data_IF_429164279909
#
_entry.id   IF_429164279909
#
_cell.length_a   1.000
_cell.length_b   1.000
_cell.length_c   1.000
_cell.angle_alpha   90.00
_cell.angle_beta   90.00
_cell.angle_gamma   90.00
#
_symmetry.space_group_name_H-M   'P 1'
#
loop_
_entity.id
_entity.type
_entity.pdbx_description
1 polymer ?
#
# COMPACT_ATOMS: atom_id res chain seq x y z
N UNK A 1 4.74 -2.47 -43.15
CA UNK A 1 4.88 -3.80 -42.20
C UNK A 1 3.93 -4.00 -41.54
N UNK A 2 3.23 -5.64 -41.60
CA UNK A 2 2.22 -5.63 -41.15
C UNK A 2 2.57 -5.93 -39.37
N UNK A 3 1.99 -4.94 -38.72
CA UNK A 3 2.36 -5.36 -37.23
C UNK A 3 1.26 -6.46 -36.59
N UNK A 4 1.93 -7.63 -35.81
CA UNK A 4 1.06 -8.75 -35.00
C UNK A 4 0.06 -7.79 -33.92
N UNK A 5 -0.72 -8.18 -33.34
CA UNK A 5 -1.71 -7.26 -32.72
C UNK A 5 -1.37 -7.53 -31.18
N UNK A 6 -1.12 -8.97 -31.08
CA UNK A 6 -0.16 -8.90 -30.05
C UNK A 6 0.69 -8.31 -29.47
N UNK A 7 1.86 -7.93 -30.30
CA UNK A 7 2.62 -7.39 -30.21
C UNK A 7 2.41 -5.76 -29.78
N UNK A 8 1.20 -5.24 -30.90
CA UNK A 8 1.18 -3.73 -30.47
C UNK A 8 0.28 -3.76 -29.25
N UNK A 9 -0.22 -4.74 -28.29
CA UNK A 9 -0.69 -4.80 -27.29
C UNK A 9 0.76 -4.71 -25.96
N UNK A 10 1.21 -5.20 -26.55
CA UNK A 10 2.51 -5.55 -25.17
C UNK A 10 3.51 -4.40 -25.20
N UNK A 11 3.25 -3.79 -26.07
CA UNK A 11 4.14 -2.50 -26.53
C UNK A 11 3.82 -0.70 -26.27
N UNK A 12 2.42 -1.65 -26.29
CA UNK A 12 1.11 -0.50 -25.46
C UNK A 12 1.74 0.47 -23.49
N UNK A 13 2.56 1.48 -23.96
CA UNK A 13 2.93 2.11 -22.62
C UNK A 13 1.36 2.99 -22.35
N UNK A 14 0.83 2.91 -20.76
CA UNK A 14 -0.53 3.42 -20.49
C UNK A 14 0.20 4.56 -20.30
N UNK A 15 -0.92 5.69 -20.92
CA UNK A 15 -0.82 7.62 -20.11
C UNK A 15 -1.81 7.24 -19.21
N UNK A 16 -1.24 7.89 -18.17
CA UNK A 16 -1.55 7.65 -16.47
C UNK A 16 -2.33 8.97 -16.86
N UNK A 17 -2.39 9.95 -17.70
CA UNK A 17 -2.96 11.50 -17.51
C UNK A 17 -4.21 11.05 -18.09
N UNK A 18 -4.05 10.32 -19.24
CA UNK A 18 -5.00 9.97 -20.07
C UNK A 18 -6.23 8.93 -19.31
N UNK A 19 -5.44 8.01 -18.72
CA UNK A 19 -6.64 7.49 -18.14
C UNK A 19 -7.06 8.09 -16.70
N UNK A 20 -6.44 8.87 -16.14
CA UNK A 20 -6.93 9.63 -15.47
C UNK A 20 -8.26 11.17 -15.48
N UNK A 21 -7.74 11.63 -16.89
CA UNK A 21 -8.47 12.19 -17.46
C UNK A 21 -10.31 10.88 -18.04
N UNK A 22 -9.68 9.74 -18.22
CA UNK A 22 -10.82 8.91 -18.83
C UNK A 22 -12.23 8.66 -17.80
N UNK A 23 -10.81 8.43 -16.84
CA UNK A 23 -11.81 8.22 -15.32
C UNK A 23 -12.57 9.24 -14.48
N UNK A 24 -11.74 10.60 -14.47
CA UNK A 24 -12.97 11.77 -14.11
C UNK A 24 -13.61 12.12 -15.18
N UNK A 25 -13.72 11.82 -16.44
CA UNK A 25 -14.72 12.01 -17.28
C UNK A 25 -16.09 10.90 -16.82
N UNK A 26 -15.92 9.70 -16.53
CA UNK A 26 -16.73 8.83 -16.30
C UNK A 26 -17.23 9.27 -15.01
N UNK A 27 -16.71 10.02 -13.99
CA UNK A 27 -17.47 10.27 -12.55
C UNK A 27 -18.05 11.72 -12.78
N UNK A 28 -17.23 12.54 -13.36
CA UNK A 28 -18.01 13.88 -13.08
C UNK A 28 -18.46 14.51 -14.74
N UNK A 29 -18.58 13.60 -14.91
CA UNK A 29 -19.02 14.24 -17.02
C UNK A 29 -20.26 13.96 -16.94
N UNK A 30 -21.13 14.63 -17.46
CA UNK A 30 -22.95 14.58 -17.66
C UNK A 30 -23.35 13.23 -18.24
N UNK A 31 -23.97 12.43 -17.62
CA UNK A 31 -25.15 11.63 -18.32
C UNK A 31 -25.74 12.31 -19.77
N UNK A 32 -26.90 11.15 -19.98
CA UNK A 32 -28.21 11.85 -21.07
C UNK A 32 -28.91 12.47 -20.86
N UNK A 33 -28.89 12.42 -18.81
CA UNK A 33 -29.75 13.16 -18.21
C UNK A 33 -29.58 14.50 -17.98
N UNK A 34 -28.33 14.92 -17.76
CA UNK A 34 -27.70 15.80 -17.59
C UNK A 34 -27.20 15.90 -15.59
N UNK A 35 -26.89 14.70 -15.11
CA UNK A 35 -26.23 14.40 -14.10
C UNK A 35 -24.89 13.63 -14.30
N UNK A 36 -23.68 13.63 -13.11
CA UNK A 36 -22.55 12.92 -13.66
C UNK A 36 -23.33 12.06 -12.54
N UNK A 37 -22.45 10.90 -12.25
CA UNK A 37 -22.19 10.10 -11.38
C UNK A 37 -22.18 11.04 -9.54
N UNK A 38 -21.40 11.95 -9.92
CA UNK A 38 -20.84 12.24 -8.73
C UNK A 38 -22.16 13.51 -8.44
N UNK A 39 -22.78 13.73 -9.34
CA UNK A 39 -24.25 14.04 -8.49
C UNK A 39 -25.50 13.16 -7.75
N UNK A 40 -25.35 12.25 -8.83
CA UNK A 40 -26.17 10.58 -8.53
C UNK A 40 -25.74 10.48 -7.11
N UNK A 41 -24.87 10.45 -6.63
CA UNK A 41 -23.94 9.99 -5.10
C UNK A 41 -24.21 11.30 -4.25
N UNK A 42 -24.21 12.31 -4.49
CA UNK A 42 -24.44 13.50 -3.64
C UNK A 42 -26.18 13.70 -3.45
N UNK A 43 -26.72 13.65 -4.38
CA UNK A 43 -28.52 13.54 -4.46
C UNK A 43 -28.71 12.18 -3.67
N UNK A 44 -28.18 10.85 -3.31
CA UNK A 44 -28.02 9.85 -2.82
C UNK A 44 -27.51 9.62 -1.71
N UNK A 45 -26.65 10.71 -0.71
CA UNK A 45 -25.67 11.26 -0.08
C UNK A 45 -26.01 10.12 1.28
N UNK A 46 -27.15 10.13 1.65
CA UNK A 46 -27.79 9.70 3.04
C UNK A 46 -27.38 8.05 3.07
N UNK A 47 -27.29 7.51 2.12
CA UNK A 47 -27.04 5.97 1.95
C UNK A 47 -25.29 5.65 2.09
N UNK A 48 -24.82 6.27 2.18
CA UNK A 48 -23.32 6.73 1.89
C UNK A 48 -22.79 6.48 3.60
N UNK A 49 -22.38 5.06 4.37
CA UNK A 49 -22.16 4.40 5.51
C UNK A 49 -21.44 5.46 5.78
N UNK A 50 -20.09 5.80 5.27
CA UNK A 50 -19.21 6.06 5.82
C UNK A 50 -19.10 7.80 5.75
N UNK A 51 -19.93 8.70 5.34
CA UNK A 51 -20.21 10.28 4.82
C UNK A 51 -19.74 11.01 6.04
N UNK A 52 -20.02 9.81 7.59
CA UNK A 52 -20.02 10.75 8.98
C UNK A 52 -21.14 11.74 9.02
N UNK A 53 -20.86 13.60 9.04
CA UNK A 53 -22.35 14.03 9.56
C UNK A 53 -22.55 15.29 7.88
N UNK A 54 -21.53 14.85 7.16
CA UNK A 54 -21.91 15.54 5.90
C UNK A 54 -23.43 15.33 4.86
N UNK A 55 -23.57 16.07 4.68
CA UNK A 55 -24.75 16.09 4.32
C UNK A 55 -24.91 15.84 2.40
N UNK A 56 -23.79 16.23 1.40
CA UNK A 56 -23.33 16.15 -0.03
C UNK A 56 -22.08 15.59 -0.13
N UNK A 57 -21.72 15.06 -1.01
CA UNK A 57 -20.12 15.17 -1.79
C UNK A 57 -19.34 16.59 -1.74
N UNK A 58 -20.16 17.49 -1.77
CA UNK A 58 -19.17 19.08 -1.58
C UNK A 58 -18.94 19.34 -0.16
N UNK A 59 -19.68 18.74 0.43
CA UNK A 59 -19.21 18.70 2.00
C UNK A 59 -18.09 17.97 2.35
N UNK A 60 -18.50 16.96 1.95
CA UNK A 60 -17.51 15.57 2.29
C UNK A 60 -15.65 15.95 1.42
N UNK A 61 -15.91 16.51 0.63
CA UNK A 61 -14.57 16.80 -0.10
C UNK A 61 -13.88 17.29 0.75
N UNK A 62 -14.72 19.09 1.42
CA UNK A 62 -14.08 19.69 2.13
C UNK A 62 -13.61 19.53 2.88
N UNK A 63 -14.72 18.69 3.83
CA UNK A 63 -14.54 18.29 5.11
C UNK A 63 -12.85 17.56 5.29
N UNK A 64 -12.86 16.67 4.22
CA UNK A 64 -11.43 15.69 4.11
C UNK A 64 -10.48 16.59 3.23
N UNK A 65 -10.84 17.47 2.77
CA UNK A 65 -9.64 17.84 2.04
C UNK A 65 -9.46 17.24 0.60
N UNK A 66 -10.69 16.14 -0.30
CA UNK A 66 -10.71 15.86 -1.67
C UNK A 66 -10.29 17.08 -2.71
N UNK A 67 -9.43 17.14 -3.39
CA UNK A 67 -9.60 18.08 -4.38
C UNK A 67 -9.45 17.48 -5.47
N UNK A 68 -10.29 17.06 -6.27
CA UNK A 68 -9.59 16.32 -7.48
C UNK A 68 -10.12 17.38 -9.11
N UNK A 69 -9.27 17.77 -9.80
CA UNK A 69 -9.11 18.92 -10.90
C UNK A 69 -9.25 17.83 -12.50
N UNK A 70 -9.86 17.87 -13.21
CA UNK A 70 -10.19 17.86 -14.68
C UNK A 70 -8.87 17.79 -15.23
N UNK A 71 -7.69 18.44 -15.05
CA UNK A 71 -6.80 19.06 -15.15
C UNK A 71 -4.89 19.51 -14.19
N UNK A 72 -5.25 18.65 -13.70
CA UNK A 72 -4.32 18.72 -12.21
C UNK A 72 -2.89 19.35 -12.65
N UNK A 73 -2.17 20.57 -12.00
CA UNK A 73 -0.61 21.02 -12.29
C UNK A 73 0.29 19.97 -12.06
N UNK A 74 0.22 19.50 -10.68
CA UNK A 74 0.85 18.46 -9.97
C UNK A 74 0.38 17.08 -9.97
N UNK A 75 0.46 16.51 -11.32
CA UNK A 75 -0.12 15.11 -11.96
C UNK A 75 1.02 14.16 -11.30
N UNK A 76 1.24 12.85 -10.84
CA UNK A 76 1.46 12.14 -10.47
C UNK A 76 1.09 10.43 -10.06
N UNK A 77 1.97 9.35 -10.27
CA UNK A 77 1.09 8.26 -9.69
C UNK A 77 -0.42 8.39 -8.29
N UNK A 78 0.72 9.02 -7.20
CA UNK A 78 0.00 9.21 -5.74
C UNK A 78 -1.32 10.13 -6.17
N UNK A 79 -1.48 10.81 -7.10
CA UNK A 79 -2.45 11.45 -7.45
C UNK A 79 -3.93 10.61 -7.72
N UNK A 80 -3.07 9.81 -9.18
CA UNK A 80 -3.97 9.08 -9.99
C UNK A 80 -4.73 7.96 -8.88
N UNK A 81 -3.83 7.91 -8.42
CA UNK A 81 -4.20 6.57 -7.14
C UNK A 81 -5.29 6.75 -6.00
N UNK A 82 -4.79 8.17 -5.08
CA UNK A 82 -5.58 8.69 -4.15
C UNK A 82 -7.32 9.00 -5.25
N UNK A 83 -7.22 9.35 -6.30
CA UNK A 83 -8.26 9.77 -7.02
C UNK A 83 -9.27 8.19 -7.87
N UNK A 84 -8.51 7.00 -7.76
CA UNK A 84 -8.84 5.99 -7.74
C UNK A 84 -9.67 5.39 -6.44
N UNK A 85 -8.88 5.04 -5.62
CA UNK A 85 -9.13 4.91 -4.02
C UNK A 85 -10.70 5.53 -3.84
N UNK A 86 -10.69 7.09 -3.90
CA UNK A 86 -11.72 7.57 -3.88
C UNK A 86 -12.94 7.32 -4.30
N UNK A 87 -12.94 7.29 -6.11
CA UNK A 87 -13.95 6.86 -6.78
C UNK A 87 -14.56 5.33 -6.43
N UNK A 88 -13.18 4.67 -6.22
CA UNK A 88 -13.76 3.17 -6.32
C UNK A 88 -14.88 2.54 -4.85
N UNK A 89 -14.47 3.22 -3.51
CA UNK A 89 -15.10 3.04 -2.43
C UNK A 89 -16.58 3.79 -2.85
N UNK A 90 -16.53 5.03 -3.30
CA UNK A 90 -17.90 5.60 -3.32
C UNK A 90 -18.48 4.48 -4.07
N UNK A 91 -18.41 4.00 -5.38
CA UNK A 91 -18.93 3.18 -6.38
C UNK A 91 -19.16 1.83 -5.47
N UNK A 92 -18.53 1.13 -4.72
CA UNK A 92 -18.78 0.08 -4.21
C UNK A 92 -19.89 0.34 -3.21
N UNK A 93 -20.20 1.04 -2.58
CA UNK A 93 -20.91 1.32 -1.46
C UNK A 93 -22.20 2.19 -2.33
N UNK A 94 -22.21 2.55 -3.30
CA UNK A 94 -23.01 3.45 -3.84
C UNK A 94 -24.28 2.17 -4.64
N UNK A 95 -25.58 2.16 -4.00
CA UNK A 95 -26.43 1.06 -4.24
C UNK A 95 -26.56 1.42 -5.69
N UNK A 96 -26.97 -0.15 -6.46
CA UNK A 96 -26.74 -0.52 -7.58
C UNK A 96 -28.48 -0.45 -8.64
N UNK A 97 -29.28 0.19 -7.35
CA UNK A 97 -30.73 0.39 -7.85
C UNK A 97 -30.95 1.54 -8.63
N UNK A 98 -29.77 2.36 -9.02
CA UNK A 98 -29.30 3.57 -9.77
C UNK A 98 -28.46 3.14 -10.87
N UNK A 99 -29.07 3.75 -12.58
CA UNK A 99 -28.78 2.86 -13.84
C UNK A 99 -27.78 3.93 -14.34
N UNK A 100 -26.27 3.92 -14.48
CA UNK A 100 -25.52 4.80 -14.82
C UNK A 100 -25.47 4.78 -15.84
N UNK A 101 -25.66 6.03 -16.96
CA UNK A 101 -26.22 6.34 -18.00
C UNK A 101 -24.66 6.63 -19.13
N UNK A 102 -23.47 6.33 -18.29
CA UNK A 102 -22.45 6.22 -19.56
C UNK A 102 -21.59 5.20 -19.17
N UNK A 103 -21.55 4.62 -18.08
CA UNK A 103 -20.57 2.97 -18.03
C UNK A 103 -21.63 2.09 -16.90
N UNK A 104 -21.78 1.21 -16.89
CA UNK A 104 -22.29 0.53 -15.87
C UNK A 104 -21.31 -0.02 -14.19
N UNK A 105 -21.64 0.22 -13.09
CA UNK A 105 -20.85 0.17 -11.98
C UNK A 105 -19.62 -0.84 -12.49
N UNK A 106 -20.29 -2.25 -12.71
CA UNK A 106 -18.93 -3.39 -13.18
C UNK A 106 -18.23 -2.45 -13.59
N UNK A 107 -17.96 -2.36 -14.95
CA UNK A 107 -17.40 -1.72 -16.11
C UNK A 107 -16.27 -0.54 -15.67
N UNK A 108 -16.95 0.12 -14.44
CA UNK A 108 -16.75 1.59 -14.08
C UNK A 108 -14.93 0.67 -12.87
N UNK A 109 -15.60 -0.26 -11.91
CA UNK A 109 -14.64 -0.87 -11.19
C UNK A 109 -13.69 -1.45 -11.99
N UNK A 110 -14.03 -2.31 -13.10
CA UNK A 110 -12.86 -3.19 -13.90
C UNK A 110 -12.25 -2.68 -14.30
N UNK A 111 -12.81 -1.13 -14.71
CA UNK A 111 -11.40 -0.41 -15.36
C UNK A 111 -10.80 0.16 -14.55
N UNK A 112 -11.24 0.67 -13.59
CA UNK A 112 -10.17 1.10 -12.40
C UNK A 112 -8.69 0.17 -11.71
N UNK A 113 -9.15 -1.10 -11.55
CA UNK A 113 -8.79 -2.41 -11.26
C UNK A 113 -7.39 -2.85 -12.26
N UNK A 114 -8.40 -2.12 -13.43
CA UNK A 114 -7.28 -2.47 -14.86
C UNK A 114 -5.99 -1.37 -14.72
N UNK A 115 -6.07 -0.06 -14.73
CA UNK A 115 -5.21 0.68 -14.17
C UNK A 115 -4.35 0.83 -13.15
N UNK A 116 -4.66 0.58 -12.16
CA UNK A 116 -4.19 0.11 -11.16
C UNK A 116 -2.85 -1.03 -11.39
N UNK A 117 -3.92 -2.19 -11.55
CA UNK A 117 -2.29 -3.42 -12.06
C UNK A 117 -1.67 -3.04 -13.02
N UNK A 118 -2.04 -2.11 -14.19
CA UNK A 118 -1.13 -1.85 -15.32
C UNK A 118 -0.38 -0.60 -14.74
N UNK A 119 -0.26 -0.44 -13.40
CA UNK A 119 1.25 0.98 -13.00
C UNK A 119 1.85 0.00 -11.77
N UNK A 120 1.53 -1.23 -11.91
CA UNK A 120 2.05 -1.68 -10.52
C UNK A 120 1.86 -1.80 -9.14
N UNK A 121 0.40 -1.71 -9.24
CA UNK A 121 -0.36 -1.59 -7.52
C UNK A 121 -1.01 -2.65 -7.50
N UNK A 122 -1.53 -2.86 -6.41
CA UNK A 122 -2.63 -3.97 -5.94
C UNK A 122 -3.63 -3.19 -5.03
N UNK A 123 -4.85 -4.11 -4.91
CA UNK A 123 -5.84 -3.69 -4.05
C UNK A 123 -5.14 -4.41 -2.67
N UNK A 124 -5.63 -3.81 -1.51
CA UNK A 124 -5.91 -4.15 -0.28
C UNK A 124 -7.18 -3.70 0.32
N UNK A 125 -6.96 -3.58 1.57
CA UNK A 125 -7.90 -2.94 2.60
C UNK A 125 -7.90 -2.92 4.17
N UNK A 126 -8.04 -1.44 4.17
CA UNK A 126 -7.74 -0.77 5.64
C UNK A 126 -8.99 -0.17 6.06
N UNK A 127 -9.85 -1.05 7.23
CA UNK A 127 -10.87 -0.70 8.43
C UNK A 127 -11.87 -0.66 6.81
N UNK A 128 -11.96 -1.62 6.59
CA UNK A 128 -13.66 -1.27 6.07
C UNK A 128 -13.10 -1.10 4.44
N UNK A 129 -12.06 0.09 4.31
CA UNK A 129 -12.14 0.74 2.75
C UNK A 129 -11.26 0.00 1.57
N UNK A 130 -11.64 -0.03 0.75
CA UNK A 130 -10.59 -0.55 -0.71
C UNK A 130 -8.88 0.49 -0.87
N UNK A 131 -8.34 0.30 -0.21
CA UNK A 131 -6.55 1.11 -0.58
C UNK A 131 -5.90 0.52 -1.97
N UNK A 132 -4.99 0.77 -3.05
CA UNK A 132 -4.08 0.41 -3.53
C UNK A 132 -2.74 0.69 -3.18
N UNK A 133 -1.83 -0.31 -3.25
CA UNK A 133 -0.68 -0.34 -2.44
C UNK A 133 0.06 -0.52 -3.57
N UNK A 134 1.61 -0.36 -3.69
CA UNK A 134 2.40 -1.13 -4.67
C UNK A 134 2.99 -1.96 -4.48
N UNK A 135 2.73 -3.08 -5.50
CA UNK A 135 2.51 -4.35 -5.40
C UNK A 135 4.22 -5.12 -5.38
N UNK A 136 4.85 -5.65 -3.92
CA UNK A 136 5.49 -5.73 -3.35
C UNK A 136 5.83 -7.27 -3.53
N UNK A 137 6.18 -7.78 -4.17
CA UNK A 137 6.10 -9.38 -4.61
C UNK A 137 7.24 -10.26 -2.71
N UNK A 138 8.03 -9.49 -2.00
CA UNK A 138 8.87 -9.68 -0.97
C UNK A 138 7.68 -9.82 0.45
N UNK A 139 7.15 -8.02 -0.20
CA UNK A 139 6.06 -7.76 0.99
C UNK A 139 4.64 -8.74 1.53
N UNK A 140 4.13 -9.36 0.42
CA UNK A 140 3.04 -10.45 0.05
C UNK A 140 3.70 -11.33 0.44
N UNK A 141 5.05 -11.82 -0.22
CA UNK A 141 5.33 -13.10 0.78
C UNK A 141 5.27 -13.52 2.02
N UNK A 142 5.93 -12.41 2.05
CA UNK A 142 6.54 -12.03 4.03
C UNK A 142 4.67 -12.13 4.68
N UNK A 143 3.70 -11.28 4.49
CA UNK A 143 2.29 -11.36 4.62
C UNK A 143 1.99 -12.57 4.82
N UNK A 144 2.39 -13.31 4.27
CA UNK A 144 1.64 -14.88 3.85
C UNK A 144 1.98 -15.95 5.07
N UNK A 145 3.03 -15.47 5.61
CA UNK A 145 4.32 -16.45 6.70
C UNK A 145 3.14 -16.86 7.92
N UNK A 146 2.98 -18.15 8.23
CA UNK A 146 2.17 -18.73 9.41
C UNK A 146 2.61 -17.85 10.71
N UNK A 147 3.80 -17.61 10.85
CA UNK A 147 4.13 -16.58 11.98
C UNK A 147 4.34 -14.89 12.08
N UNK A 148 3.17 -14.78 10.75
CA UNK A 148 2.52 -13.12 10.59
C UNK A 148 1.29 -13.40 10.66
N UNK A 149 0.96 -12.59 12.22
CA UNK A 149 -0.95 -12.50 12.10
C UNK A 149 -1.28 -11.68 11.12
N UNK A 150 -2.81 -12.22 11.04
CA UNK A 150 -3.18 -11.54 10.02
C UNK A 150 -3.61 -9.48 10.32
N UNK A 151 -3.92 -9.54 11.23
CA UNK A 151 -3.97 -7.99 11.71
C UNK A 151 -2.64 -7.55 11.47
N UNK A 152 -1.25 -7.89 10.95
CA UNK A 152 -0.49 -7.17 10.37
C UNK A 152 -0.14 -7.47 9.36
N UNK A 153 -0.32 -8.47 8.49
CA UNK A 153 -0.20 -8.72 7.66
C UNK A 153 -0.55 -7.48 6.24
N UNK A 154 -1.67 -6.41 6.64
CA UNK A 154 -2.27 -5.36 5.68
C UNK A 154 -1.42 -4.46 5.87
N UNK A 155 -0.61 -4.12 7.32
CA UNK A 155 0.36 -3.41 7.65
C UNK A 155 1.39 -3.60 6.54
N UNK A 156 2.02 -4.81 6.84
CA UNK A 156 3.47 -4.97 5.96
C UNK A 156 2.81 -4.41 4.57
N UNK A 157 1.84 -4.95 3.72
CA UNK A 157 1.29 -4.78 2.41
C UNK A 157 1.30 -3.34 2.27
N UNK A 158 0.95 -2.39 3.26
CA UNK A 158 0.66 -1.24 2.76
C UNK A 158 1.78 -0.66 3.35
N UNK A 159 2.83 -0.92 3.80
CA UNK A 159 3.84 0.24 4.43
C UNK A 159 4.48 1.26 3.15
N UNK A 160 4.44 0.57 1.94
CA UNK A 160 4.82 1.92 0.97
C UNK A 160 3.53 2.74 0.09
N UNK A 161 2.60 2.25 0.63
CA UNK A 161 1.29 3.19 0.15
C UNK A 161 1.57 4.79 0.57
N UNK A 162 0.99 5.76 -0.65
CA UNK A 162 1.42 7.13 -0.58
C UNK A 162 1.13 7.86 0.23
N UNK A 163 -0.02 7.54 1.39
CA UNK A 163 -0.22 8.33 2.54
C UNK A 163 -0.36 8.28 3.86
N UNK A 164 1.03 6.73 3.69
CA UNK A 164 1.54 6.33 4.91
C UNK A 164 2.26 7.42 5.98
N UNK A 165 2.11 8.09 7.36
CA UNK A 165 2.97 8.76 6.87
C UNK A 165 4.19 8.60 8.43
N UNK A 166 5.34 9.44 9.01
CA UNK A 166 6.33 8.72 9.55
C UNK A 166 5.95 8.06 10.88
N UNK A 167 4.81 8.47 11.27
CA UNK A 167 4.33 8.01 12.51
C UNK A 167 4.03 6.49 12.48
N UNK A 168 2.97 5.67 11.42
CA UNK A 168 2.52 4.53 10.75
C UNK A 168 3.74 3.93 10.70
N UNK A 169 4.62 4.62 9.91
CA UNK A 169 5.91 3.48 9.34
C UNK A 169 6.59 3.32 10.41
N UNK A 170 6.88 3.79 11.11
CA UNK A 170 7.23 3.40 13.03
C UNK A 170 6.45 2.95 13.80
N UNK A 171 5.06 3.07 13.77
CA UNK A 171 4.24 1.92 14.41
C UNK A 171 4.37 0.52 13.75
N UNK A 172 4.32 0.69 12.53
CA UNK A 172 4.85 -0.60 11.92
C UNK A 172 5.94 -1.62 12.06
N UNK A 173 7.10 -0.60 11.79
CA UNK A 173 8.46 -1.09 12.42
C UNK A 173 8.48 -1.54 13.83
N UNK A 174 7.58 -1.06 15.10
CA UNK A 174 7.62 -1.57 16.17
C UNK A 174 6.70 -2.86 16.34
N UNK A 175 5.92 -3.10 15.90
CA UNK A 175 5.15 -4.24 15.17
C UNK A 175 6.07 -5.55 15.30
N UNK A 176 7.02 -4.91 13.68
CA UNK A 176 7.75 -6.36 13.74
C UNK A 176 8.87 -6.56 13.91
N UNK A 177 9.52 -5.75 15.06
CA UNK A 177 10.18 -5.54 15.93
C UNK A 177 10.03 -6.53 16.99
N UNK A 178 8.66 -6.43 17.35
CA UNK A 178 8.64 -7.40 18.76
C UNK A 178 8.12 -9.04 17.76
N UNK A 179 8.01 -9.06 16.31
CA UNK A 179 7.54 -10.36 16.11
C UNK A 179 8.48 -11.23 15.59
N UNK A 180 10.09 -9.95 15.29
CA UNK A 180 11.82 -10.27 14.90
C UNK A 180 12.48 -11.19 16.56
N UNK A 181 11.47 -10.12 17.52
CA UNK A 181 12.52 -10.64 19.03
C UNK A 181 12.91 -11.59 19.24
N UNK A 182 11.54 -12.92 19.43
CA UNK A 182 12.05 -14.33 19.65
C UNK A 182 12.50 -15.06 18.90
N UNK A 183 12.76 -14.29 17.70
CA UNK A 183 14.25 -15.08 16.89
C UNK A 183 15.39 -14.54 17.00
N UNK A 184 15.89 -13.52 17.46
CA UNK A 184 16.97 -12.86 17.88
C UNK A 184 18.14 -14.20 18.06
N UNK A 185 17.83 -15.19 18.76
CA UNK A 185 19.41 -16.15 18.44
C UNK A 185 19.52 -16.56 17.31
N UNK A 186 17.82 -17.42 17.10
CA UNK A 186 18.30 -18.00 15.23
C UNK A 186 18.94 -17.29 14.25
N UNK A 187 18.18 -16.04 14.27
CA UNK A 187 18.75 -15.06 13.30
C UNK A 187 19.97 -14.87 13.39
N UNK A 188 20.75 -14.19 14.89
CA UNK A 188 22.10 -14.42 14.76
C UNK A 188 22.91 -15.52 13.84
N UNK A 189 22.17 -16.85 14.25
CA UNK A 189 22.92 -17.64 13.58
C UNK A 189 23.06 -17.98 12.20
N UNK A 190 21.90 -17.76 11.67
CA UNK A 190 21.44 -17.44 10.42
C UNK A 190 22.25 -16.68 9.26
N UNK A 191 22.27 -15.63 10.12
CA UNK A 191 22.78 -14.26 9.38
C UNK A 191 22.87 -12.68 10.22
N UNK A 192 24.12 -12.92 11.12
CA UNK A 192 25.05 -11.92 12.22
C UNK A 192 25.13 -10.60 11.89
N UNK A 193 25.47 -10.49 10.63
CA UNK A 193 25.45 -9.13 10.19
C UNK A 193 24.16 -8.61 10.15
N UNK A 194 23.09 -8.72 9.35
CA UNK A 194 21.26 -8.50 9.26
C UNK A 194 21.04 -8.30 10.44
N UNK A 195 20.87 -9.27 11.82
CA UNK A 195 20.82 -9.17 13.15
C UNK A 195 21.31 -8.05 13.69
N UNK A 196 22.66 -8.05 13.73
CA UNK A 196 23.22 -6.52 14.11
C UNK A 196 22.66 -5.22 13.55
N UNK A 197 23.00 -5.23 12.24
CA UNK A 197 22.20 -3.96 11.65
C UNK A 197 20.60 -3.86 12.08
N UNK A 198 19.91 -4.81 12.12
CA UNK A 198 18.52 -4.46 12.19
C UNK A 198 18.30 -4.54 13.75
N UNK A 199 18.80 -4.64 15.14
CA UNK A 199 18.76 -4.35 16.12
C UNK A 199 19.23 -2.90 16.80
N UNK A 200 20.29 -2.74 15.88
CA UNK A 200 21.02 -1.32 16.22
C UNK A 200 20.13 -0.39 15.93
N UNK A 201 19.33 -0.60 14.91
CA UNK A 201 18.31 0.31 14.13
C UNK A 201 17.00 0.22 15.22
N UNK A 202 16.69 -0.76 15.69
CA UNK A 202 15.65 -1.16 16.51
C UNK A 202 15.57 0.08 17.45
N UNK A 203 16.99 0.28 18.34
CA UNK A 203 16.94 1.32 19.53
C UNK A 203 17.79 2.59 19.35
N UNK A 204 18.21 2.61 18.44
CA UNK A 204 18.95 3.61 17.64
C UNK A 204 18.30 4.42 16.82
N UNK A 205 17.16 4.34 16.45
CA UNK A 205 16.42 4.79 15.33
C UNK A 205 14.96 5.38 15.50
N UNK A 206 15.09 6.02 16.72
CA UNK A 206 13.40 6.43 17.39
C UNK A 206 12.14 5.50 17.49
N UNK A 207 13.10 4.18 17.36
CA UNK A 207 11.73 2.94 17.54
C UNK A 207 11.37 2.54 18.69
N UNK A 208 12.18 2.10 19.48
CA UNK A 208 11.56 1.11 20.72
C UNK A 208 12.30 2.11 22.41
N UNK A 209 13.31 3.44 22.04
CA UNK A 209 13.37 3.97 22.54
C UNK A 209 13.75 5.50 21.94
N UNK A 210 13.02 6.50 22.77
CA UNK A 210 12.91 7.76 22.62
C UNK A 210 14.34 8.75 22.50
N UNK A 211 14.71 8.01 21.23
CA UNK A 211 16.20 8.80 21.01
C UNK A 211 16.25 10.27 20.89
N UNK A 212 15.28 10.97 20.45
CA UNK A 212 14.98 11.90 19.80
C UNK A 212 14.38 13.30 21.68
N UNK A 213 14.38 12.77 22.52
CA UNK A 213 14.26 13.07 23.86
C UNK A 213 15.87 13.91 24.65
N UNK A 214 16.24 14.93 24.44
CA UNK A 214 17.67 14.89 25.83
C UNK A 214 17.23 14.70 27.08
N UNK A 215 15.86 14.29 27.57
CA UNK A 215 15.73 14.15 28.93
C UNK A 215 15.71 12.47 29.34
N UNK A 216 15.98 11.80 27.95
CA UNK A 216 16.40 10.51 28.42
C UNK A 216 17.74 10.42 28.19
N UNK A 217 18.66 10.50 28.85
CA UNK A 217 20.01 10.50 28.94
C UNK A 217 20.79 9.35 28.47
N UNK A 218 19.85 8.52 28.58
CA UNK A 218 20.52 6.55 28.20
C UNK A 218 20.28 6.58 26.84
N UNK A 219 19.31 6.75 26.62
CA UNK A 219 19.34 6.88 24.71
C UNK A 219 19.43 7.80 23.62
N UNK A 220 19.05 8.84 24.53
CA UNK A 220 19.42 10.41 23.70
C UNK A 220 20.47 9.86 21.93
N UNK A 221 19.93 10.63 21.03
CA UNK A 221 21.09 10.48 19.51
C UNK A 221 21.04 12.08 19.49
N UNK A 222 21.75 12.39 19.27
CA UNK A 222 21.67 14.14 19.12
C UNK A 222 21.91 13.90 17.09
N UNK A 223 22.53 12.90 16.87
CA UNK A 223 22.74 13.18 15.31
C UNK A 223 20.89 11.99 14.49
N UNK A 224 19.99 11.75 15.40
CA UNK A 224 18.54 11.31 15.53
C UNK A 224 17.77 12.58 15.59
N UNK A 225 17.65 13.20 16.79
CA UNK A 225 17.66 14.54 17.33
C UNK A 225 17.47 15.05 16.30
N UNK A 226 18.58 15.47 15.66
CA UNK A 226 18.76 16.55 14.86
C UNK A 226 18.35 16.49 12.79
N UNK A 227 18.16 15.03 12.71
CA UNK A 227 18.67 14.64 11.62
C UNK A 227 16.49 14.91 11.02
N UNK A 228 16.86 15.00 9.49
CA UNK A 228 15.57 15.77 8.61
C UNK A 228 14.55 14.50 8.94
N UNK A 229 13.39 15.23 8.85
CA UNK A 229 12.19 13.84 9.14
C UNK A 229 12.61 12.87 7.25
N UNK A 230 12.67 13.57 6.27
CA UNK A 230 12.76 12.76 5.23
C UNK A 230 14.20 11.78 5.48
N UNK A 231 15.22 12.52 5.84
CA UNK A 231 16.26 10.88 6.28
C UNK A 231 16.12 10.18 6.98
N UNK A 232 15.23 10.57 8.36
CA UNK A 232 14.77 8.87 9.02
C UNK A 232 13.68 8.97 8.15
N UNK A 233 12.79 8.93 7.54
CA UNK A 233 12.13 8.10 7.03
C UNK A 233 12.92 7.17 5.82
N UNK A 234 13.65 7.32 5.15
CA UNK A 234 14.63 6.72 4.00
C UNK A 234 15.32 5.86 5.05
N UNK A 235 15.73 5.77 6.79
CA UNK A 235 16.07 4.96 7.33
C UNK A 235 14.97 4.12 7.73
N UNK A 236 13.59 4.09 8.28
CA UNK A 236 12.49 3.41 8.82
C UNK A 236 12.80 2.46 6.98
N UNK A 237 12.42 2.86 6.15
CA UNK A 237 12.30 2.28 4.69
C UNK A 237 13.09 1.21 5.07
N UNK A 238 14.35 1.79 4.86
CA UNK A 238 15.75 0.50 4.89
C UNK A 238 15.37 -0.13 5.95
N UNK A 239 15.31 0.18 7.27
CA UNK A 239 14.94 -1.16 8.36
C UNK A 239 13.65 -1.72 8.18
N UNK A 240 12.66 -1.85 7.31
CA UNK A 240 11.13 -2.19 6.68
C UNK A 240 12.00 -3.23 5.74
N UNK A 241 12.72 -2.94 4.94
CA UNK A 241 13.42 -4.01 4.03
C UNK A 241 14.03 -4.90 4.63
N UNK A 242 14.94 -4.23 5.54
CA UNK A 242 15.62 -5.15 6.53
C UNK A 242 15.15 -6.33 7.16
N UNK A 243 13.56 -6.15 8.16
CA UNK A 243 12.55 -7.03 8.41
C UNK A 243 12.29 -7.71 7.66
N UNK A 244 11.71 -7.32 6.25
CA UNK A 244 11.39 -8.67 5.39
C UNK A 244 12.13 -9.40 5.22
N UNK A 245 13.67 -9.09 4.86
CA UNK A 245 14.72 -9.70 4.81
C UNK A 245 14.89 -11.07 5.67
N UNK A 246 14.66 -10.33 6.85
CA UNK A 246 14.87 -11.79 8.00
C UNK A 246 14.14 -12.54 8.48
N UNK A 247 12.32 -11.99 8.10
CA UNK A 247 11.41 -13.20 7.87
C UNK A 247 11.81 -14.26 6.79
N UNK A 248 12.44 -13.42 5.43
CA UNK A 248 12.51 -14.28 4.71
C UNK A 248 13.72 -15.56 4.95
N UNK A 249 14.92 -14.83 5.78
CA UNK A 249 16.12 -15.88 6.08
C UNK A 249 15.34 -16.55 6.88
N UNK A 250 14.38 -16.55 8.64
CA UNK A 250 14.23 -17.58 8.90
C UNK A 250 13.09 -18.46 8.01
N UNK A 251 12.10 -18.22 7.42
CA UNK A 251 11.40 -19.46 6.49
C UNK A 251 11.93 -19.94 5.66
N UNK A 252 13.07 -19.32 4.72
CA UNK A 252 14.45 -20.08 4.32
C UNK A 252 15.10 -21.46 5.51
N UNK A 253 15.41 -21.02 6.51
CA UNK A 253 15.90 -21.32 7.55
C UNK A 253 15.27 -22.58 8.28
N UNK A 254 13.25 -22.77 8.08
CA UNK A 254 12.66 -23.32 8.84
C UNK A 254 12.57 -24.92 7.14
N UNK A 255 12.40 -23.97 6.48
CA UNK A 255 12.14 -24.81 5.42
C UNK A 255 13.54 -25.58 4.85
N UNK A 256 14.97 -25.38 4.77
CA UNK A 256 15.99 -26.05 5.04
C UNK A 256 16.39 -27.55 5.05
N UNK A 257 15.97 -28.79 6.21
CA UNK A 257 15.41 -29.64 6.44
C UNK A 257 14.64 -30.38 5.34
N UNK A 258 13.70 -29.83 4.83
CA UNK A 258 12.82 -30.37 3.98
C UNK A 258 13.57 -30.50 2.15
N UNK A 259 14.44 -29.43 2.05
CA UNK A 259 14.78 -28.97 0.98
C UNK A 259 16.18 -30.64 0.87
N UNK A 260 17.13 -30.17 2.06
CA UNK A 260 17.96 -31.31 1.82
C UNK A 260 17.08 -32.89 1.96
N UNK A 261 16.44 -33.29 2.46
CA UNK A 261 15.97 -34.64 1.96
C UNK A 261 15.25 -34.97 0.55
N UNK A 262 14.90 -33.76 -0.15
CA UNK A 262 14.59 -33.74 -1.23
C UNK A 262 15.75 -33.97 -2.18
N UNK A 263 16.89 -33.39 -1.88
CA UNK A 263 18.47 -32.95 -2.63
C UNK A 263 18.81 -34.89 -2.73
N UNK A 264 19.20 -35.28 -1.42
CA UNK A 264 19.48 -36.39 -0.77
C UNK A 264 18.53 -37.71 -1.98
N UNK A 265 17.33 -37.33 -2.26
CA UNK A 265 16.40 -38.57 -2.53
C UNK A 265 16.67 -38.41 -4.67
N UNK A 266 17.57 -37.16 -4.87
CA UNK A 266 17.67 -36.95 -6.18
C UNK A 266 19.01 -37.74 -6.01
N UNK A 267 19.55 -37.16 -5.67
CA UNK A 267 21.27 -37.41 -5.66
C UNK A 267 21.41 -39.27 -5.82
N UNK A 268 20.17 -40.24 -4.73
CA UNK A 268 20.08 -41.54 -4.41
C UNK A 268 19.43 -42.41 -5.70
N UNK A 269 18.97 -41.33 -6.75
CA UNK A 269 18.26 -41.86 -8.24
C UNK A 269 19.64 -41.32 -9.42
N UNK A 270 20.59 -41.46 -8.84
CA UNK A 270 21.40 -40.97 -10.26
C UNK A 270 22.36 -41.75 -9.78
#
# INVERSE_FOLDING_TARGET
MRRNFAQVLKSGKIDLKNEYTKLFDLFYGEGADGKSLADLISLNFEDISFRGTCLDLDEFDQQFEFHFDEHPQNFDVDYLVSFCEYVYNFVIHFDSRFFWHRADKNFYIHHILKVIEEIGYMQSSEDGFTIFVPKDSVAIAVSKLDQIPENVSYRIIAYNHHSMDIESKKQTLLVLAHLLEPHDKKLNQIDAPLKKDLFYAFNNFNLRHNNIDPADKGHYKKVIAEMPQEELERWYDRTYQMCLMAFMRLEHAAGRPAFDELQARIDAKT
#
